data_IF_904954046208
#
_entry.id   IF_904954046208
#
_cell.length_a   1.000
_cell.length_b   1.000
_cell.length_c   1.000
_cell.angle_alpha   90.00
_cell.angle_beta   90.00
_cell.angle_gamma   90.00
#
_symmetry.space_group_name_H-M   'P 1'
#
loop_
_entity.id
_entity.type
_entity.pdbx_description
1 polymer ?
#
# COMPACT_ATOMS: atom_id res chain seq x y z
N UNK A 1 -11.08 62.97 10.72
CA UNK A 1 -10.54 61.94 9.68
C UNK A 1 -9.56 60.31 10.10
N UNK A 2 -10.55 59.76 10.22
CA UNK A 2 -9.75 58.54 11.05
C UNK A 2 -9.90 57.15 9.43
N UNK A 3 -8.89 56.79 9.34
CA UNK A 3 -8.53 55.64 8.42
C UNK A 3 -8.50 54.50 8.85
N UNK A 4 -9.79 54.02 8.00
CA UNK A 4 -10.39 52.51 8.77
C UNK A 4 -9.20 51.26 8.24
N UNK A 5 -8.41 50.87 8.63
CA UNK A 5 -7.76 50.11 8.45
C UNK A 5 -8.51 48.47 8.17
N UNK A 6 -8.88 47.76 7.01
CA UNK A 6 -9.21 47.05 6.95
C UNK A 6 -8.81 45.47 7.45
N UNK A 7 -9.13 44.55 8.03
CA UNK A 7 -8.60 43.14 8.55
C UNK A 7 -7.98 42.73 7.27
N UNK A 8 -7.04 42.41 6.73
CA UNK A 8 -6.69 40.75 6.30
C UNK A 8 -7.45 39.89 6.16
N UNK A 9 -8.43 39.10 5.07
CA UNK A 9 -8.91 37.96 5.09
C UNK A 9 -7.87 37.02 5.19
N UNK A 10 -7.90 36.54 6.28
CA UNK A 10 -7.12 35.22 6.49
C UNK A 10 -7.80 33.54 5.56
N UNK A 11 -7.19 33.91 4.02
CA UNK A 11 -7.18 33.15 3.40
C UNK A 11 -7.27 31.47 4.26
N UNK A 12 -7.76 30.65 4.66
CA UNK A 12 -7.69 29.45 5.37
C UNK A 12 -6.65 28.57 4.54
N UNK A 13 -5.39 28.36 5.34
CA UNK A 13 -4.45 27.37 4.69
C UNK A 13 -4.55 26.47 4.37
N UNK A 14 -5.14 25.55 3.36
CA UNK A 14 -4.99 23.54 3.47
C UNK A 14 -3.66 23.43 4.10
N UNK A 15 -3.40 23.00 5.48
CA UNK A 15 -2.42 22.01 5.86
C UNK A 15 -2.18 21.15 5.04
N UNK A 16 -1.69 21.41 4.18
CA UNK A 16 -0.41 20.12 2.90
C UNK A 16 0.08 19.58 4.19
N UNK A 17 -0.61 17.81 4.83
CA UNK A 17 -0.02 16.98 5.34
C UNK A 17 1.20 16.71 4.24
N UNK A 18 2.38 17.43 4.72
CA UNK A 18 3.78 16.30 3.49
C UNK A 18 3.79 15.39 4.05
N UNK A 19 3.53 14.10 3.40
CA UNK A 19 4.25 12.88 3.30
C UNK A 19 5.83 13.01 2.92
N UNK A 20 6.08 13.02 3.34
CA UNK A 20 8.03 13.24 2.80
C UNK A 20 8.20 11.60 2.55
N UNK A 21 7.75 10.85 1.49
CA UNK A 21 8.08 9.75 1.06
C UNK A 21 10.26 10.26 0.18
N UNK A 22 10.80 9.27 1.22
CA UNK A 22 12.23 9.31 0.93
C UNK A 22 11.93 9.29 -0.31
N UNK A 23 12.57 9.84 -1.01
CA UNK A 23 13.35 9.75 -2.85
C UNK A 23 14.72 9.75 -2.13
N UNK A 24 15.05 8.64 -2.77
CA UNK A 24 16.09 8.00 -3.06
C UNK A 24 16.01 6.91 -4.37
N UNK A 25 16.63 7.70 -5.55
CA UNK A 25 18.07 8.31 -6.06
C UNK A 25 17.98 9.18 -7.39
N UNK A 26 18.38 10.37 -7.47
CA UNK A 26 18.21 11.13 -8.58
C UNK A 26 20.10 10.75 -9.12
N UNK A 27 20.38 10.61 -10.64
CA UNK A 27 21.00 10.89 -11.27
C UNK A 27 20.75 10.82 -12.75
N UNK A 28 20.69 12.32 -13.20
CA UNK A 28 20.94 12.12 -15.10
C UNK A 28 22.20 11.37 -15.36
N UNK A 29 22.84 10.89 -16.24
CA UNK A 29 23.69 10.90 -17.46
C UNK A 29 23.60 10.23 -18.55
N UNK A 30 23.43 11.26 -19.71
CA UNK A 30 23.51 10.91 -21.03
C UNK A 30 24.49 10.32 -21.27
N UNK A 31 24.56 8.81 -21.74
CA UNK A 31 24.99 7.29 -22.73
C UNK A 31 24.34 6.25 -22.13
N UNK A 32 23.79 5.46 -23.38
CA UNK A 32 23.68 4.45 -23.17
C UNK A 32 23.15 3.57 -22.16
N UNK A 33 22.95 3.75 -21.47
CA UNK A 33 22.81 2.91 -19.87
C UNK A 33 21.52 1.61 -20.37
N UNK A 34 21.54 0.42 -20.44
CA UNK A 34 20.66 -0.64 -20.45
C UNK A 34 20.01 0.05 -19.23
N UNK A 35 18.59 -0.06 -18.92
CA UNK A 35 17.48 0.29 -17.67
C UNK A 35 17.85 -0.70 -17.15
N UNK A 36 18.46 -0.43 -15.65
CA UNK A 36 18.67 -1.45 -14.81
C UNK A 36 17.12 -2.29 -14.32
N UNK A 37 17.18 -3.46 -14.85
CA UNK A 37 15.93 -4.25 -14.64
C UNK A 37 15.91 -4.54 -12.96
N UNK A 38 15.05 -4.32 -12.58
CA UNK A 38 14.88 -4.71 -10.37
C UNK A 38 14.25 -6.46 -10.74
N UNK A 39 14.96 -6.57 -9.62
CA UNK A 39 14.77 -8.28 -9.15
C UNK A 39 14.34 -8.15 -7.81
N UNK A 40 13.60 -7.13 -7.04
CA UNK A 40 12.93 -6.97 -6.16
C UNK A 40 11.15 -7.65 -6.42
N UNK A 41 11.22 -8.61 -5.81
CA UNK A 41 9.51 -9.21 -6.01
C UNK A 41 8.62 -8.31 -5.46
N UNK A 42 8.83 -7.22 -5.09
CA UNK A 42 7.95 -6.16 -4.42
C UNK A 42 7.91 -4.86 -5.41
N UNK A 43 8.87 -4.99 -6.35
CA UNK A 43 9.38 -3.76 -7.40
C UNK A 43 7.65 -3.23 -7.82
N UNK A 44 7.08 -3.71 -8.55
CA UNK A 44 5.57 -3.61 -8.49
C UNK A 44 4.69 -2.66 -7.46
N UNK A 45 4.69 -3.95 -6.80
CA UNK A 45 3.77 -3.59 -5.83
C UNK A 45 4.04 -2.07 -4.78
N UNK A 46 4.96 -2.03 -4.24
CA UNK A 46 5.69 -1.03 -3.67
C UNK A 46 5.24 0.65 -4.55
N UNK A 47 5.11 0.74 -5.64
CA UNK A 47 5.22 1.48 -6.02
C UNK A 47 3.86 2.04 -6.23
N UNK A 48 2.68 1.71 -6.12
CA UNK A 48 1.33 1.84 -5.68
C UNK A 48 0.83 1.81 -4.19
N UNK A 49 -0.12 3.10 -3.90
CA UNK A 49 -0.95 2.91 -2.57
C UNK A 49 -2.05 3.12 -2.70
N UNK A 50 -3.35 2.32 -1.94
CA UNK A 50 -4.61 2.68 -1.62
C UNK A 50 -4.83 4.46 -2.15
N UNK A 51 -6.18 4.45 -2.83
CA UNK A 51 -6.26 6.06 -3.05
C UNK A 51 -5.46 6.55 -4.07
N UNK A 52 -4.38 6.73 -4.55
CA UNK A 52 -3.45 6.61 -6.06
C UNK A 52 -5.29 6.29 -6.82
N UNK A 53 -4.78 7.82 -7.36
CA UNK A 53 -6.40 7.57 -8.73
C UNK A 53 -5.23 6.55 -9.41
N UNK A 54 -6.09 6.07 -10.53
CA UNK A 54 -6.12 4.70 -11.57
C UNK A 54 -4.84 5.60 -12.40
N UNK A 55 -4.87 6.49 -12.87
CA UNK A 55 -4.40 7.12 -14.02
C UNK A 55 -2.78 7.31 -13.77
N UNK A 56 -2.53 8.20 -12.65
CA UNK A 56 -1.04 7.70 -11.57
C UNK A 56 -0.66 6.56 -11.69
N UNK A 57 -1.86 4.99 -11.35
CA UNK A 57 -1.33 4.56 -11.00
C UNK A 57 -0.54 3.15 -11.82
N UNK A 58 -0.91 3.58 -13.36
CA UNK A 58 -0.99 2.56 -14.62
C UNK A 58 0.47 3.61 -15.25
N UNK A 59 0.02 4.69 -14.88
CA UNK A 59 1.37 5.74 -15.18
C UNK A 59 2.80 5.08 -14.73
N UNK A 60 2.38 5.16 -13.12
CA UNK A 60 4.08 4.65 -12.41
C UNK A 60 4.09 3.23 -12.32
N UNK A 61 3.35 2.68 -12.84
CA UNK A 61 3.57 0.97 -13.05
C UNK A 61 4.83 0.34 -14.46
N UNK A 62 4.46 1.58 -15.34
CA UNK A 62 4.65 1.25 -16.80
C UNK A 62 4.50 0.23 -17.69
N UNK A 63 3.51 -1.33 -17.16
CA UNK A 63 3.28 -2.03 -17.84
C UNK A 63 1.61 -2.50 -18.09
N UNK A 64 1.54 -2.83 -18.90
CA UNK A 64 0.15 -3.65 -19.68
C UNK A 64 -1.19 -4.14 -18.21
N UNK A 65 -2.39 -3.90 -17.66
CA UNK A 65 -2.70 -4.46 -16.96
C UNK A 65 -3.69 -5.64 -17.82
N UNK A 66 -3.74 -6.51 -16.91
CA UNK A 66 -4.56 -7.65 -17.33
C UNK A 66 -5.82 -8.00 -16.67
N UNK A 67 -7.07 -7.73 -17.58
CA UNK A 67 -8.37 -7.59 -16.69
C UNK A 67 -8.24 -9.15 -15.95
N UNK A 68 -8.23 -8.69 -14.34
CA UNK A 68 -8.64 -10.06 -13.51
C UNK A 68 -9.96 -9.70 -13.12
N UNK A 69 -11.09 -10.00 -12.90
CA UNK A 69 -12.36 -10.31 -11.83
C UNK A 69 -12.92 -8.68 -11.77
N UNK A 70 -12.84 -7.59 -10.90
CA UNK A 70 -13.58 -6.09 -10.75
C UNK A 70 -11.89 -5.41 -11.21
N UNK A 71 -10.51 -6.26 -10.93
CA UNK A 71 -9.11 -5.57 -11.34
C UNK A 71 -8.47 -5.72 -12.34
N UNK A 72 -7.09 -5.27 -12.41
CA UNK A 72 -5.98 -5.70 -13.13
C UNK A 72 -5.16 -6.21 -12.45
N UNK A 73 -4.45 -7.16 -13.09
CA UNK A 73 -2.87 -7.56 -12.53
C UNK A 73 -1.72 -7.40 -13.63
N UNK A 74 -0.96 -6.91 -12.61
CA UNK A 74 0.68 -5.92 -13.63
C UNK A 74 1.13 -6.66 -13.16
N UNK A 75 2.21 -7.29 -14.17
CA UNK A 75 3.16 -8.21 -13.87
C UNK A 75 4.16 -7.58 -14.36
N UNK A 76 5.41 -7.82 -13.47
CA UNK A 76 6.60 -7.93 -13.84
C UNK A 76 7.29 -8.80 -14.15
N UNK A 77 7.73 -9.00 -15.61
CA UNK A 77 8.44 -9.97 -16.34
C UNK A 77 9.66 -10.47 -16.47
N UNK A 78 10.04 -9.80 -15.17
CA UNK A 78 11.64 -10.28 -14.96
C UNK A 78 11.89 -10.78 -13.68
N UNK A 79 10.77 -10.84 -12.94
CA UNK A 79 10.76 -11.32 -11.52
C UNK A 79 9.45 -12.67 -11.53
N UNK A 80 8.56 -12.53 -12.24
CA UNK A 80 7.62 -13.21 -12.15
C UNK A 80 6.45 -12.63 -11.42
N UNK A 81 6.76 -11.76 -10.61
CA UNK A 81 5.80 -10.98 -9.86
C UNK A 81 5.30 -9.46 -9.89
N UNK A 82 3.80 -9.25 -8.93
CA UNK A 82 3.64 -8.18 -9.54
C UNK A 82 2.25 -7.30 -8.38
N UNK A 83 1.36 -6.96 -9.18
CA UNK A 83 0.15 -6.45 -8.06
C UNK A 83 -1.04 -6.61 -8.98
N UNK A 84 -1.79 -7.09 -7.99
CA UNK A 84 -3.18 -6.96 -8.40
C UNK A 84 -4.15 -5.56 -7.89
N UNK A 85 -4.34 -4.74 -8.66
CA UNK A 85 -5.34 -3.55 -8.29
C UNK A 85 -6.42 -3.91 -8.68
N UNK A 86 -7.48 -3.32 -7.48
CA UNK A 86 -9.16 -3.09 -8.47
C UNK A 86 -9.61 -1.79 -7.74
N UNK A 87 -10.08 -1.18 -8.56
CA UNK A 87 -10.44 0.48 -8.12
C UNK A 87 -12.15 0.71 -8.05
N UNK A 88 -12.46 1.60 -7.93
CA UNK A 88 -13.88 2.18 -7.39
C UNK A 88 -13.95 3.93 -7.47
N UNK A 89 -14.59 4.46 -7.48
CA UNK A 89 -15.03 5.47 -7.32
C UNK A 89 -15.48 5.68 -5.91
N UNK A 90 -14.45 6.23 -4.97
CA UNK A 90 -14.93 6.87 -3.49
C UNK A 90 -15.42 8.49 -3.56
N UNK A 91 -16.29 8.29 -2.60
CA UNK A 91 -16.81 10.07 -2.30
C UNK A 91 -15.85 10.34 -1.32
N UNK A 92 -15.04 11.34 -1.73
CA UNK A 92 -14.77 12.61 -1.03
C UNK A 92 -15.03 12.98 -0.11
N UNK A 93 -14.87 13.49 1.00
CA UNK A 93 -15.69 14.63 1.48
C UNK A 93 -15.53 15.71 1.23
N UNK A 94 -14.45 15.98 0.29
CA UNK A 94 -14.93 17.31 -0.77
C UNK A 94 -15.83 17.60 -1.92
N UNK A 95 -16.77 15.95 -1.89
CA UNK A 95 -18.08 15.85 -2.49
C UNK A 95 -19.27 16.68 -2.00
N UNK A 96 -19.20 17.00 -0.42
CA UNK A 96 -20.64 17.02 -0.13
C UNK A 96 -20.66 18.46 0.58
N UNK A 97 -19.95 19.77 -0.07
CA UNK A 97 -19.62 20.48 0.13
C UNK A 97 -19.80 21.59 -0.85
N UNK A 98 -19.59 21.06 -2.30
CA UNK A 98 -19.98 22.04 -3.49
C UNK A 98 -21.18 21.69 -4.63
N UNK A 99 -22.29 21.99 -4.50
CA UNK A 99 -23.13 22.56 -5.55
C UNK A 99 -22.56 23.60 -6.07
N UNK A 100 -22.71 23.35 -7.44
CA UNK A 100 -22.19 24.35 -8.90
C UNK A 100 -20.84 24.75 -8.96
N UNK A 101 -19.84 24.39 -9.45
CA UNK A 101 -18.82 25.07 -10.94
C UNK A 101 -18.28 23.61 -11.19
N UNK A 102 -18.92 23.02 -12.65
CA UNK A 102 -18.05 22.01 -13.78
C UNK A 102 -17.63 21.16 -13.00
N UNK A 103 -18.09 20.19 -12.24
CA UNK A 103 -17.51 19.25 -11.77
C UNK A 103 -16.89 18.81 -12.60
N UNK A 104 -15.56 18.35 -12.21
CA UNK A 104 -14.23 16.93 -12.48
C UNK A 104 -15.20 15.41 -12.50
N UNK A 105 -15.29 14.77 -13.51
CA UNK A 105 -15.66 13.34 -13.39
C UNK A 105 -15.17 12.74 -11.90
N UNK A 106 -15.69 12.27 -11.21
CA UNK A 106 -15.36 11.52 -10.06
C UNK A 106 -14.34 9.98 -10.42
N UNK A 107 -13.02 10.49 -10.45
CA UNK A 107 -11.97 9.51 -10.30
C UNK A 107 -12.07 8.43 -9.58
N UNK A 108 -11.86 7.59 -10.71
CA UNK A 108 -11.48 5.63 -9.66
C UNK A 108 -10.14 5.87 -9.26
N UNK A 109 -10.04 5.33 -8.28
CA UNK A 109 -8.77 5.00 -7.54
C UNK A 109 -8.79 3.91 -6.78
N UNK A 110 -7.59 3.20 -6.70
CA UNK A 110 -7.36 1.92 -6.10
C UNK A 110 -7.73 1.93 -5.00
N UNK A 111 -8.61 1.07 -4.79
CA UNK A 111 -9.48 0.59 -3.30
C UNK A 111 -9.03 -0.75 -3.15
N UNK A 112 -7.93 -1.58 -4.05
CA UNK A 112 -7.71 -2.57 -2.82
C UNK A 112 -6.19 -2.55 -4.03
N UNK A 113 -5.25 -3.33 -2.93
CA UNK A 113 -3.89 -3.67 -3.87
C UNK A 113 -3.68 -5.17 -3.14
N UNK A 114 -3.19 -6.05 -4.33
CA UNK A 114 -2.48 -6.97 -3.67
C UNK A 114 -1.29 -7.68 -4.45
N UNK A 115 -0.32 -7.86 -3.83
CA UNK A 115 0.67 -8.95 -4.09
C UNK A 115 0.27 -9.87 -4.74
N UNK A 116 0.44 -10.07 -6.62
CA UNK A 116 0.75 -11.16 -7.34
C UNK A 116 1.74 -12.16 -7.48
N UNK A 117 1.62 -13.30 -6.48
CA UNK A 117 2.42 -14.07 -6.89
C UNK A 117 1.82 -15.14 -7.77
N UNK A 118 3.06 -15.71 -8.72
CA UNK A 118 2.21 -16.40 -9.91
C UNK A 118 2.11 -17.88 -9.48
N UNK A 119 2.20 -18.73 -8.26
CA UNK A 119 2.29 -20.53 -7.72
C UNK A 119 2.85 -20.28 -6.31
N UNK A 120 2.67 -20.47 -5.16
CA UNK A 120 3.05 -21.04 -4.01
C UNK A 120 4.63 -21.54 -4.11
N UNK A 121 5.59 -21.90 -5.23
CA UNK A 121 6.84 -22.22 -5.59
C UNK A 121 7.53 -20.85 -5.28
N UNK A 122 7.37 -19.36 -5.62
CA UNK A 122 7.23 -18.41 -5.50
C UNK A 122 7.30 -17.58 -3.66
N UNK A 123 7.18 -18.63 -3.36
CA UNK A 123 6.96 -17.98 -1.92
C UNK A 123 8.72 -17.56 -1.26
N UNK A 124 9.59 -19.08 -1.79
CA UNK A 124 10.62 -18.90 -1.28
C UNK A 124 11.76 -17.21 -1.82
N UNK A 125 11.26 -16.43 -2.99
CA UNK A 125 11.42 -14.77 -2.84
C UNK A 125 10.99 -14.26 -2.15
N UNK A 126 10.25 -14.72 -1.23
CA UNK A 126 9.56 -13.52 -0.08
C UNK A 126 9.75 -13.85 1.65
N UNK A 127 10.30 -15.06 1.52
CA UNK A 127 11.18 -15.65 3.10
C UNK A 127 11.86 -14.59 3.61
N UNK A 128 11.22 -14.13 4.96
CA UNK A 128 11.93 -13.17 5.85
C UNK A 128 11.97 -13.66 7.00
N UNK A 129 11.44 -14.55 7.44
CA UNK A 129 11.11 -14.89 9.07
C UNK A 129 11.30 -16.42 9.62
N UNK A 130 11.65 -16.68 10.65
CA UNK A 130 11.40 -18.09 11.26
C UNK A 130 9.91 -17.86 12.54
N UNK A 131 9.03 -17.48 12.01
CA UNK A 131 7.73 -17.22 13.22
C UNK A 131 6.93 -18.61 13.54
N UNK A 132 6.63 -18.85 14.93
CA UNK A 132 6.00 -20.25 15.45
C UNK A 132 4.86 -19.81 15.71
N UNK A 133 3.65 -20.89 15.50
CA UNK A 133 2.35 -20.71 15.57
C UNK A 133 2.42 -20.40 17.02
N UNK A 134 3.31 -21.12 18.68
CA UNK A 134 3.00 -20.20 19.94
C UNK A 134 3.21 -18.58 19.41
N UNK A 135 4.68 -18.23 19.24
CA UNK A 135 4.29 -16.61 18.66
C UNK A 135 3.25 -15.88 18.78
N UNK A 136 2.43 -17.13 17.26
CA UNK A 136 1.20 -15.79 16.81
C UNK A 136 0.01 -16.60 17.78
N UNK A 137 -0.02 -17.45 18.42
CA UNK A 137 -1.34 -17.92 19.36
C UNK A 137 -1.00 -16.99 21.15
N UNK A 138 0.08 -16.46 21.08
CA UNK A 138 0.71 -14.87 22.04
C UNK A 138 0.01 -13.95 21.46
N UNK A 139 -0.33 -13.67 20.27
CA UNK A 139 -0.99 -12.36 20.10
C UNK A 139 -2.75 -11.82 20.68
N UNK A 140 -2.70 -10.80 20.52
CA UNK A 140 -3.81 -10.41 20.89
C UNK A 140 -3.99 -8.86 20.15
N UNK A 141 -5.79 -8.90 19.76
CA UNK A 141 -6.20 -7.93 18.81
C UNK A 141 -6.05 -6.37 19.74
N UNK A 142 -5.69 -5.40 18.65
CA UNK A 142 -5.33 -4.20 19.54
C UNK A 142 -4.23 -4.17 19.84
N UNK A 143 -2.86 -4.81 19.87
CA UNK A 143 -1.50 -4.91 19.78
C UNK A 143 -1.18 -3.84 18.73
N UNK A 144 0.03 -3.13 19.36
CA UNK A 144 0.89 -2.30 18.16
C UNK A 144 1.75 -3.38 17.52
N UNK A 145 2.30 -2.77 16.08
CA UNK A 145 3.00 -3.11 15.45
C UNK A 145 4.40 -3.69 15.75
N UNK A 146 5.04 -2.71 16.91
CA UNK A 146 6.18 -2.90 17.27
C UNK A 146 6.49 -3.55 18.65
N UNK A 147 5.60 -3.73 19.04
CA UNK A 147 5.34 -4.83 20.21
C UNK A 147 5.25 -6.33 19.56
N UNK A 148 4.10 -6.80 18.35
CA UNK A 148 4.60 -7.62 17.57
C UNK A 148 5.94 -8.27 16.97
N UNK A 149 6.18 -7.15 16.30
CA UNK A 149 7.55 -7.22 16.07
C UNK A 149 8.70 -7.96 16.71
N UNK A 150 8.43 -7.25 17.88
CA UNK A 150 9.24 -7.55 19.00
C UNK A 150 8.89 -9.03 19.43
N UNK A 151 7.33 -9.51 20.03
CA UNK A 151 7.51 -11.03 19.91
C UNK A 151 7.89 -11.81 18.49
N UNK A 152 7.63 -11.29 17.59
CA UNK A 152 7.85 -11.95 16.18
C UNK A 152 9.77 -12.03 15.73
N UNK A 153 10.37 -11.55 16.53
CA UNK A 153 12.13 -11.62 16.31
C UNK A 153 12.56 -10.31 15.97
N UNK A 154 11.74 -9.32 15.89
CA UNK A 154 12.18 -8.19 15.52
C UNK A 154 12.65 -7.67 14.25
N UNK A 155 12.28 -8.88 13.29
CA UNK A 155 11.58 -8.25 11.91
C UNK A 155 10.44 -7.90 11.16
N UNK A 156 10.84 -7.13 10.48
CA UNK A 156 9.29 -6.63 9.61
C UNK A 156 8.67 -7.70 8.67
N UNK A 157 7.73 -8.02 8.85
CA UNK A 157 6.94 -8.44 7.86
C UNK A 157 6.64 -7.54 6.86
N UNK A 158 5.95 -8.43 5.49
CA UNK A 158 5.90 -7.76 4.54
C UNK A 158 4.55 -7.63 3.92
N UNK A 159 4.17 -6.23 3.76
CA UNK A 159 2.75 -6.28 3.04
C UNK A 159 2.45 -6.72 1.81
N UNK A 160 1.06 -7.79 2.20
CA UNK A 160 1.23 -8.65 0.96
C UNK A 160 -0.51 -7.88 0.41
N UNK A 161 -0.83 -7.29 1.12
CA UNK A 161 -2.57 -6.67 0.72
C UNK A 161 -2.75 -5.59 1.56
N UNK A 162 -3.80 -4.55 0.70
CA UNK A 162 -3.99 -3.27 1.35
C UNK A 162 -5.08 -2.79 0.58
N UNK A 163 -6.27 -2.72 1.52
CA UNK A 163 -7.58 -2.18 1.25
C UNK A 163 -7.90 -1.04 1.92
N UNK A 164 -8.96 -0.25 1.01
CA UNK A 164 -9.48 0.93 1.43
C UNK A 164 -10.78 0.61 2.27
N UNK A 165 -10.71 1.32 3.39
CA UNK A 165 -11.49 1.27 4.57
C UNK A 165 -12.55 2.26 4.80
N UNK A 166 -13.82 2.31 4.01
CA UNK A 166 -14.88 2.78 3.86
C UNK A 166 -15.36 3.66 4.91
N UNK A 167 -15.34 3.23 6.46
CA UNK A 167 -15.48 3.77 7.44
C UNK A 167 -14.18 4.12 8.24
N UNK A 168 -12.97 4.34 7.96
CA UNK A 168 -11.96 5.40 8.02
C UNK A 168 -10.83 5.44 7.18
N UNK A 169 -10.90 6.68 5.86
CA UNK A 169 -10.30 6.64 4.92
C UNK A 169 -9.03 6.89 5.08
N UNK A 170 -8.14 7.35 6.23
CA UNK A 170 -6.99 7.44 6.84
C UNK A 170 -6.19 6.70 7.43
N UNK A 171 -7.14 5.08 7.66
CA UNK A 171 -6.47 3.88 7.69
C UNK A 171 -7.33 2.91 6.82
N UNK A 172 -6.41 2.68 6.25
CA UNK A 172 -6.44 1.07 5.22
C UNK A 172 -6.61 0.05 6.21
N UNK A 173 -6.80 -1.32 5.73
CA UNK A 173 -6.69 -2.46 6.40
C UNK A 173 -5.08 -2.83 5.45
N UNK A 174 -4.14 -3.09 6.14
CA UNK A 174 -3.11 -3.65 5.77
C UNK A 174 -2.84 -5.03 6.02
N UNK A 175 -2.40 -6.36 5.18
CA UNK A 175 -2.12 -7.53 5.15
C UNK A 175 -1.01 -7.77 5.59
N UNK A 176 0.14 -8.05 6.35
CA UNK A 176 1.34 -8.48 6.25
C UNK A 176 1.39 -9.58 6.60
N UNK A 177 2.45 -10.10 6.26
CA UNK A 177 3.03 -12.16 5.83
C UNK A 177 4.47 -11.95 6.45
N UNK A 178 4.59 -13.00 7.29
CA UNK A 178 6.05 -13.42 7.33
C UNK A 178 6.22 -14.61 7.08
N UNK A 179 7.10 -15.08 5.94
CA UNK A 179 6.89 -16.11 5.05
C UNK A 179 8.58 -17.21 6.01
N UNK A 180 8.50 -17.78 6.35
CA UNK A 180 9.55 -19.29 7.13
C UNK A 180 10.17 -19.94 5.91
N UNK A 181 11.15 -20.41 6.21
CA UNK A 181 11.90 -21.26 4.80
C UNK A 181 10.93 -22.69 4.61
N UNK A 182 10.25 -22.88 5.47
CA UNK A 182 9.26 -24.25 5.26
C UNK A 182 8.19 -23.70 4.54
N UNK A 183 7.94 -22.99 3.76
CA UNK A 183 6.53 -22.19 3.89
C UNK A 183 5.55 -22.51 4.93
N UNK A 184 5.89 -22.14 6.05
CA UNK A 184 4.37 -22.12 6.55
C UNK A 184 4.34 -20.14 7.01
N UNK A 185 3.64 -20.03 6.90
CA UNK A 185 3.30 -18.14 6.79
C UNK A 185 2.59 -17.69 8.08
N UNK A 186 2.63 -16.89 8.86
CA UNK A 186 1.60 -15.59 9.70
C UNK A 186 1.27 -14.82 8.86
N UNK A 187 -0.32 -14.39 8.91
CA UNK A 187 -0.71 -13.39 7.95
C UNK A 187 -1.44 -12.64 9.33
N UNK A 188 -0.88 -11.21 9.30
CA UNK A 188 -1.84 -10.14 10.44
C UNK A 188 -2.32 -9.11 9.79
N UNK A 189 -3.43 -8.84 10.45
CA UNK A 189 -4.02 -7.85 9.52
C UNK A 189 -4.27 -6.85 10.80
N UNK A 190 -3.59 -5.19 9.41
CA UNK A 190 -3.44 -4.48 10.96
C UNK A 190 -4.35 -3.22 10.22
N UNK A 191 -4.98 -2.46 11.31
CA UNK A 191 -5.48 -1.16 10.51
C UNK A 191 -4.53 0.01 11.16
N UNK A 192 -4.27 0.32 9.45
CA UNK A 192 -3.17 1.17 9.56
C UNK A 192 -1.86 0.41 8.60
N UNK A 193 -1.00 0.75 8.26
CA UNK A 193 0.32 0.34 7.67
C UNK A 193 1.26 0.54 9.14
N UNK A 194 1.24 -1.48 8.92
CA UNK A 194 2.29 -1.25 10.34
C UNK A 194 0.93 -0.64 12.10
N UNK A 195 -0.02 -0.58 11.27
CA UNK A 195 -0.54 0.17 13.07
C UNK A 195 -0.79 -0.54 14.05
N UNK A 196 -2.56 -1.19 14.23
CA UNK A 196 -3.03 -1.86 15.15
C UNK A 196 -3.66 -3.23 14.63
N UNK A 197 -3.12 -4.32 15.47
CA UNK A 197 -3.65 -5.56 15.19
C UNK A 197 -4.64 -6.12 14.99
N UNK A 198 -5.50 -6.56 14.19
CA UNK A 198 -6.88 -6.86 14.17
C UNK A 198 -7.47 -8.26 13.84
N UNK A 199 -6.96 -9.09 13.10
CA UNK A 199 -7.13 -10.34 12.86
C UNK A 199 -5.61 -11.02 12.53
N UNK A 200 -5.11 -12.38 13.29
CA UNK A 200 -4.09 -12.90 12.87
C UNK A 200 -4.25 -14.49 12.84
N UNK A 201 -3.44 -15.14 12.12
CA UNK A 201 -3.48 -17.15 11.64
C UNK A 201 -2.07 -17.17 11.29
N UNK A 202 -2.11 -18.19 11.72
CA UNK A 202 -0.53 -18.81 11.47
C UNK A 202 -1.25 -20.49 10.51
N UNK A 203 -0.38 -20.12 8.98
CA UNK A 203 -0.95 -21.29 8.21
C UNK A 203 0.41 -22.22 8.45
N UNK A 204 0.59 -23.35 8.63
CA UNK A 204 1.29 -24.40 8.73
C UNK A 204 1.79 -24.70 7.03
N UNK A 205 2.84 -25.51 6.86
CA UNK A 205 3.77 -25.85 5.20
C UNK A 205 2.51 -26.80 5.07
N UNK A 206 2.20 -26.90 3.82
CA UNK A 206 0.99 -27.88 3.08
C UNK A 206 2.03 -29.06 2.51
#
# INVERSE_FOLDING_TARGET
>A
MKIKISKPILIGGVALIGIAVLIGIVLIIFGGAKKEVSTDPLNLYNKVVVGMTKEESEKILEVEGSAKGKGFNYLDENTGYGVTLSYDTVATAAAEGTADTGAEEPAEVVVFKQLYVPDDTYLDGLVNANVTADQINSLKEGMPYEEIKTILGGIDGIEINSAYNKKDPANTYSVMAWINPDRSVAYLTFLGYKGTLKVFEFRPAK
#
